data_IF_160878306194
#
_entry.id   IF_160878306194
#
_cell.length_a   1.000
_cell.length_b   1.000
_cell.length_c   1.000
_cell.angle_alpha   90.00
_cell.angle_beta   90.00
_cell.angle_gamma   90.00
#
_symmetry.space_group_name_H-M   'P 1'
#
loop_
_entity.id
_entity.type
_entity.pdbx_description
1 polymer ?
#
# COMPACT_ATOMS: atom_id res chain seq x y z
N UNK A 1 7.31 3.44 -9.97
CA UNK A 1 5.89 3.36 -9.75
C UNK A 1 5.78 4.71 -8.77
N UNK A 2 4.36 4.91 -9.42
CA UNK A 2 3.62 6.37 -8.14
C UNK A 2 2.44 5.20 -7.37
N UNK A 3 2.63 5.52 -6.29
CA UNK A 3 1.32 5.06 -5.78
C UNK A 3 0.85 6.39 -4.62
N UNK A 4 -0.56 6.37 -4.88
CA UNK A 4 -1.29 7.07 -4.49
C UNK A 4 -2.92 6.64 -3.80
N UNK A 5 -2.54 6.71 -2.58
CA UNK A 5 -3.55 6.23 -1.49
C UNK A 5 -4.31 6.83 -0.82
N UNK A 6 -5.81 6.54 -0.21
CA UNK A 6 -6.41 6.88 1.42
C UNK A 6 -5.41 6.41 2.37
N UNK A 7 -5.27 7.25 3.22
CA UNK A 7 -5.19 7.08 4.52
C UNK A 7 -5.64 5.48 5.34
N UNK A 8 -6.51 5.43 5.10
CA UNK A 8 -7.16 3.75 5.65
C UNK A 8 -5.98 2.72 4.55
N UNK A 9 -5.20 2.86 3.96
CA UNK A 9 -4.07 1.80 3.49
C UNK A 9 -3.42 1.57 4.48
N UNK A 10 -3.06 2.60 5.24
CA UNK A 10 -2.02 2.21 6.31
C UNK A 10 -2.17 2.56 7.64
N UNK A 11 -3.68 3.12 8.03
CA UNK A 11 -3.94 3.27 9.29
C UNK A 11 -4.65 1.51 9.78
N UNK A 12 -3.78 1.44 10.97
CA UNK A 12 -3.73 0.50 11.75
C UNK A 12 -4.10 0.02 13.40
N UNK A 13 -4.42 -0.49 13.80
CA UNK A 13 -4.67 -0.23 15.25
C UNK A 13 -3.41 -0.53 15.93
N UNK A 14 -2.49 0.29 16.90
CA UNK A 14 -1.48 0.55 17.71
C UNK A 14 -0.54 0.31 16.84
N UNK A 15 -0.33 0.68 15.51
CA UNK A 15 1.18 0.65 14.26
C UNK A 15 0.84 2.23 14.01
N UNK A 16 2.17 3.20 14.34
CA UNK A 16 2.29 4.60 13.93
C UNK A 16 2.14 4.93 12.70
N UNK A 17 1.63 5.54 12.28
CA UNK A 17 1.39 5.82 10.76
C UNK A 17 2.89 6.06 9.64
N UNK A 18 3.57 6.65 10.36
CA UNK A 18 4.67 6.70 9.58
C UNK A 18 5.51 5.31 9.61
N UNK A 19 5.52 4.42 10.70
CA UNK A 19 5.70 3.57 10.61
C UNK A 19 4.93 1.89 9.42
N UNK A 20 4.03 2.44 9.29
CA UNK A 20 3.28 1.70 8.17
C UNK A 20 3.53 2.50 6.56
N UNK A 21 3.19 3.75 6.86
CA UNK A 21 3.97 4.57 5.55
C UNK A 21 5.27 3.89 4.95
N UNK A 22 6.13 3.82 6.01
CA UNK A 22 8.22 3.39 5.63
C UNK A 22 7.32 1.78 5.30
N UNK A 23 6.47 0.76 5.99
CA UNK A 23 6.91 -0.27 5.61
C UNK A 23 6.03 -0.42 3.80
N UNK A 24 4.69 0.51 3.92
CA UNK A 24 4.64 0.13 2.09
C UNK A 24 5.63 0.63 1.64
N UNK A 25 6.52 2.06 1.82
CA UNK A 25 7.40 2.33 0.72
C UNK A 25 8.71 1.08 0.58
N UNK A 26 9.04 0.67 1.40
CA UNK A 26 9.68 -0.59 1.27
C UNK A 26 9.27 -1.58 0.49
N UNK A 27 8.03 -2.33 0.70
CA UNK A 27 7.13 -3.15 -0.80
C UNK A 27 7.55 -2.55 -2.18
N UNK A 28 7.02 -1.24 -1.86
CA UNK A 28 7.09 -0.87 -3.08
C UNK A 28 8.45 -0.42 -3.95
N UNK A 29 9.83 -1.23 -3.42
CA UNK A 29 11.22 -1.20 -3.54
C UNK A 29 11.21 -2.73 -4.16
N UNK A 30 10.72 -3.34 -3.28
CA UNK A 30 11.37 -4.89 -3.02
C UNK A 30 10.04 -5.82 -4.30
N UNK A 31 9.06 -5.55 -4.43
CA UNK A 31 8.14 -6.27 -5.83
C UNK A 31 9.26 -5.60 -6.91
N UNK A 32 9.08 -6.69 -7.74
CA UNK A 32 9.81 -6.38 -9.35
C UNK A 32 9.07 -5.80 -9.70
N UNK A 33 8.67 -4.74 -9.96
CA UNK A 33 7.80 -3.44 -10.72
C UNK A 33 7.58 -3.88 -12.07
N UNK A 34 7.37 -5.26 -12.84
CA UNK A 34 6.69 -5.44 -13.88
C UNK A 34 5.60 -5.53 -14.26
N UNK A 35 4.92 -6.17 -13.21
CA UNK A 35 3.36 -6.35 -12.79
C UNK A 35 2.62 -5.66 -11.67
N UNK A 36 2.12 -4.03 -12.26
CA UNK A 36 1.58 -3.55 -11.33
C UNK A 36 0.22 -4.39 -10.59
N UNK A 37 -0.20 -5.43 -11.01
CA UNK A 37 -1.36 -5.71 -10.37
C UNK A 37 -1.00 -6.93 -9.32
N UNK A 38 0.20 -7.28 -9.50
CA UNK A 38 0.65 -8.63 -8.13
C UNK A 38 0.77 -7.11 -7.19
N UNK A 39 1.35 -6.22 -7.52
CA UNK A 39 2.02 -5.08 -6.96
C UNK A 39 0.92 -4.77 -6.36
N UNK A 40 -0.32 -4.37 -6.90
CA UNK A 40 -1.70 -4.02 -6.13
C UNK A 40 -1.96 -4.64 -5.29
N UNK A 41 -1.69 -5.92 -5.32
CA UNK A 41 -2.53 -7.03 -4.52
C UNK A 41 -1.34 -7.25 -3.10
N UNK A 42 -0.11 -6.53 -3.34
CA UNK A 42 0.52 -6.95 -2.25
C UNK A 42 0.28 -6.40 -1.45
N UNK A 43 0.04 -5.03 -1.83
CA UNK A 43 -0.10 -4.15 -0.79
C UNK A 43 -1.43 -3.90 -0.54
N UNK A 44 -2.49 -4.31 -0.69
CA UNK A 44 -4.54 -4.49 -0.28
C UNK A 44 -4.14 -5.85 0.59
N UNK A 45 -3.02 -6.88 0.02
CA UNK A 45 -3.12 -7.55 1.59
C UNK A 45 -2.90 -7.36 2.48
N UNK A 46 -1.63 -6.91 2.77
CA UNK A 46 -1.07 -5.85 3.73
C UNK A 46 -2.05 -5.14 5.11
N UNK A 47 -2.45 -4.24 3.99
CA UNK A 47 -4.13 -3.68 4.54
C UNK A 47 -5.31 -4.47 5.21
N UNK A 48 -5.43 -5.51 4.58
CA UNK A 48 -6.75 -6.01 5.05
C UNK A 48 -6.34 -7.26 6.13
N UNK A 49 -4.65 -7.67 6.75
CA UNK A 49 -4.17 -7.99 7.79
C UNK A 49 -4.50 -7.51 8.55
N UNK A 50 -4.91 -5.97 8.49
CA UNK A 50 -4.68 -4.75 9.85
C UNK A 50 -6.00 -4.30 11.13
N UNK A 51 -6.56 -5.53 10.99
CA UNK A 51 -7.83 -5.20 11.78
C UNK A 51 -9.52 -4.92 11.25
N UNK A 52 -10.39 -4.77 12.14
CA UNK A 52 -11.40 -4.18 11.92
C UNK A 52 -11.38 -3.25 11.01
N UNK A 53 -11.69 -3.20 10.06
CA UNK A 53 -11.48 -0.97 9.16
C UNK A 53 -12.56 -0.41 9.22
N UNK A 54 -12.84 0.51 9.87
CA UNK A 54 -13.97 1.53 9.69
C UNK A 54 -13.35 2.61 8.88
N UNK A 55 -12.36 2.52 7.85
CA UNK A 55 -12.22 3.49 6.52
C UNK A 55 -12.17 2.94 5.38
N UNK A 56 -12.52 3.70 4.32
CA UNK A 56 -12.55 3.37 2.84
C UNK A 56 -10.73 2.97 2.02
N UNK A 57 -10.96 2.52 1.99
CA UNK A 57 -9.57 2.27 0.68
C UNK A 57 -9.58 2.01 -0.37
N UNK A 58 -9.15 3.40 -1.10
CA UNK A 58 -8.52 3.45 -2.56
C UNK A 58 -7.07 3.46 -3.16
N UNK A 59 -6.47 2.57 -3.87
CA UNK A 59 -5.35 2.79 -4.50
C UNK A 59 -5.16 2.83 -5.89
N UNK A 60 -4.21 3.57 -5.89
CA UNK A 60 -3.79 4.15 -7.77
C UNK A 60 -2.29 3.90 -8.19
N UNK A 61 -1.92 3.01 -8.72
CA UNK A 61 -0.78 2.66 -8.99
C UNK A 61 -0.50 2.85 -10.51
N UNK A 62 0.17 4.25 -11.09
CA UNK A 62 0.79 4.61 -11.90
C UNK A 62 2.19 4.57 -12.24
N UNK A 63 2.41 3.76 -13.12
CA UNK A 63 4.07 3.58 -13.88
C UNK A 63 4.34 4.52 -15.09
N UNK A 64 5.03 5.83 -14.78
CA UNK A 64 5.06 6.46 -15.87
C UNK A 64 6.19 5.34 -16.63
N UNK A 65 5.66 5.71 -18.14
CA UNK A 65 6.84 4.83 -19.32
C UNK A 65 7.79 6.58 -19.86
N UNK A 66 8.89 6.61 -19.37
CA UNK A 66 9.56 7.26 -20.33
C UNK A 66 10.16 6.97 -21.64
#
# INVERSE_FOLDING_TARGET
VLALYTDGLVEAPGIDIDDATTALAHRLTVTETQNLEVLADSLLDHAEQSAPRNDDIALLLVRPHA
#
